data_IF_671138717428
#
_entry.id   IF_671138717428
#
_cell.length_a   1.000
_cell.length_b   1.000
_cell.length_c   1.000
_cell.angle_alpha   90.00
_cell.angle_beta   90.00
_cell.angle_gamma   90.00
#
_symmetry.space_group_name_H-M   'P 1'
#
loop_
_entity.id
_entity.type
_entity.pdbx_description
1 polymer ?
#
# COMPACT_ATOMS: atom_id res chain seq x y z
N UNK A 1 42.15 23.75 -36.47
CA UNK A 1 41.31 23.34 -35.12
C UNK A 1 41.56 22.04 -34.79
N UNK A 2 42.14 22.17 -33.34
CA UNK A 2 42.70 20.58 -32.69
C UNK A 2 41.20 20.18 -31.71
N UNK A 3 40.03 19.58 -32.29
CA UNK A 3 39.37 18.82 -31.63
C UNK A 3 39.98 18.13 -30.16
N UNK A 4 39.53 18.83 -29.10
CA UNK A 4 40.75 18.44 -27.51
C UNK A 4 39.29 17.02 -27.29
N UNK A 5 39.91 15.72 -27.96
CA UNK A 5 38.83 14.67 -27.60
C UNK A 5 38.78 14.40 -25.98
N UNK A 6 37.87 13.92 -25.42
CA UNK A 6 37.60 13.36 -24.13
C UNK A 6 38.70 12.06 -24.06
N UNK A 7 39.54 11.78 -22.63
CA UNK A 7 40.11 11.08 -22.72
C UNK A 7 39.51 9.55 -22.34
N UNK A 8 40.02 8.32 -22.58
CA UNK A 8 39.35 7.24 -22.16
C UNK A 8 39.29 6.84 -20.56
N UNK A 9 40.14 7.51 -20.01
CA UNK A 9 40.40 7.50 -18.39
C UNK A 9 39.23 8.59 -17.90
N UNK A 10 39.01 10.00 -18.46
CA UNK A 10 37.78 10.36 -18.39
C UNK A 10 36.42 10.05 -18.26
N UNK A 11 36.56 8.89 -19.07
CA UNK A 11 35.28 8.46 -19.30
C UNK A 11 35.27 6.78 -18.32
N UNK A 12 35.93 6.33 -17.87
CA UNK A 12 36.03 5.46 -16.81
C UNK A 12 35.92 6.15 -15.61
N UNK A 13 36.59 7.17 -15.23
CA UNK A 13 35.98 7.97 -13.85
C UNK A 13 35.16 8.19 -14.18
N UNK A 14 33.73 8.81 -15.16
CA UNK A 14 32.57 9.06 -15.13
C UNK A 14 32.02 7.87 -14.80
N UNK A 15 32.25 6.78 -15.48
CA UNK A 15 31.04 5.26 -15.18
C UNK A 15 31.04 4.85 -13.95
N UNK A 16 32.60 5.10 -13.50
CA UNK A 16 32.67 4.67 -12.05
C UNK A 16 31.70 5.59 -11.27
N UNK A 17 31.78 6.77 -10.98
CA UNK A 17 30.92 7.69 -10.39
C UNK A 17 29.55 7.65 -10.80
N UNK A 18 28.98 6.77 -11.74
CA UNK A 18 27.75 6.75 -11.88
C UNK A 18 27.32 5.61 -11.74
N UNK A 19 28.37 4.32 -11.86
CA UNK A 19 27.86 3.31 -11.24
C UNK A 19 27.77 3.01 -9.43
N UNK A 20 28.54 4.26 -8.56
CA UNK A 20 28.38 4.36 -7.63
C UNK A 20 26.77 4.70 -7.08
N UNK A 21 26.73 6.02 -7.53
CA UNK A 21 25.52 7.04 -7.44
C UNK A 21 24.05 5.81 -7.65
N UNK A 22 24.38 4.93 -9.10
CA UNK A 22 22.91 4.04 -9.38
C UNK A 22 22.59 2.51 -7.97
N UNK A 23 24.32 2.72 -7.30
CA UNK A 23 23.88 2.26 -6.31
C UNK A 23 23.28 2.22 -5.15
N UNK A 24 23.22 3.19 -4.74
CA UNK A 24 22.86 3.99 -3.81
C UNK A 24 20.96 4.46 -4.07
N UNK A 25 21.10 4.98 -5.14
CA UNK A 25 19.87 5.64 -6.21
C UNK A 25 18.28 4.62 -5.81
N UNK A 26 18.89 3.21 -6.37
CA UNK A 26 17.96 2.27 -6.59
C UNK A 26 16.98 1.41 -5.39
N UNK A 27 17.72 1.65 -4.38
CA UNK A 27 16.53 1.18 -3.08
C UNK A 27 16.32 2.54 -2.57
N UNK A 28 16.24 3.91 -2.12
CA UNK A 28 15.40 4.44 -1.58
C UNK A 28 14.49 4.83 -2.70
N UNK A 29 14.62 5.05 -4.17
CA UNK A 29 13.46 5.27 -4.72
C UNK A 29 12.16 3.97 -4.62
N UNK A 30 12.40 2.83 -4.58
CA UNK A 30 11.59 1.53 -4.13
C UNK A 30 10.69 1.96 -2.90
N UNK A 31 11.58 2.24 -2.06
CA UNK A 31 10.95 2.88 -1.01
C UNK A 31 9.77 3.66 -0.75
N UNK A 32 10.26 4.70 -1.96
CA UNK A 32 9.30 5.95 -2.00
C UNK A 32 8.10 5.61 -2.89
N UNK A 33 8.12 5.05 -3.89
CA UNK A 33 6.84 4.55 -4.35
C UNK A 33 6.14 3.61 -3.41
N UNK A 34 6.77 2.51 -3.08
CA UNK A 34 6.29 1.84 -2.18
C UNK A 34 5.26 2.44 -1.22
N UNK A 35 5.86 3.65 -0.60
CA UNK A 35 4.88 4.44 1.11
C UNK A 35 4.09 4.67 -0.25
N UNK A 36 3.99 5.20 -1.61
CA UNK A 36 2.87 6.18 -2.17
C UNK A 36 1.81 5.65 -2.40
N UNK A 37 2.16 4.41 -2.79
CA UNK A 37 1.16 2.75 -2.60
C UNK A 37 0.23 2.98 -1.88
N UNK A 38 0.69 2.68 -0.40
CA UNK A 38 0.10 2.89 0.59
C UNK A 38 -1.54 3.50 0.91
N UNK A 39 -0.88 4.53 0.10
CA UNK A 39 -2.55 5.86 0.16
C UNK A 39 -3.55 4.92 -0.42
N UNK A 40 -3.20 4.28 -1.56
CA UNK A 40 -4.35 3.17 -2.09
C UNK A 40 -4.54 2.18 -0.90
N UNK A 41 -4.09 1.71 0.03
CA UNK A 41 -4.89 0.71 1.01
C UNK A 41 -5.78 1.38 1.57
N UNK A 42 -5.34 2.60 2.08
CA UNK A 42 -6.21 3.59 3.19
C UNK A 42 -7.13 4.29 2.54
N UNK A 43 -7.35 4.27 1.03
CA UNK A 43 -8.42 5.25 0.44
C UNK A 43 -9.21 3.97 0.27
N UNK A 44 -9.05 2.59 -0.27
CA UNK A 44 -9.66 1.69 -0.31
C UNK A 44 -10.01 0.76 0.97
N UNK A 45 -9.73 0.99 2.26
CA UNK A 45 -10.05 0.71 3.42
C UNK A 45 -11.47 1.48 3.60
N UNK A 46 -11.10 2.98 3.28
CA UNK A 46 -12.24 3.84 3.51
C UNK A 46 -13.33 3.75 2.74
N UNK A 47 -13.42 3.85 1.61
CA UNK A 47 -14.24 3.40 0.75
C UNK A 47 -15.20 1.94 0.77
N UNK A 48 -14.86 0.87 1.41
CA UNK A 48 -14.84 -0.63 2.04
C UNK A 48 -15.87 0.45 3.14
N UNK A 49 -15.48 0.70 4.36
CA UNK A 49 -16.10 0.97 5.49
C UNK A 49 -17.43 2.19 4.98
N UNK A 50 -17.13 2.97 3.93
CA UNK A 50 -18.71 3.44 3.63
C UNK A 50 -19.77 2.65 2.94
N UNK A 51 -19.00 1.85 2.56
CA UNK A 51 -19.97 0.98 1.44
C UNK A 51 -20.18 -0.47 2.47
N UNK A 52 -20.18 -0.43 3.73
CA UNK A 52 -20.48 -1.38 4.75
C UNK A 52 -21.49 -0.66 5.86
N UNK A 53 -21.45 0.85 5.45
CA UNK A 53 -22.36 1.30 6.26
C UNK A 53 -23.41 1.82 5.42
N UNK A 54 -23.29 1.72 4.25
CA UNK A 54 -24.42 1.96 3.04
C UNK A 54 -25.45 0.46 3.05
N UNK A 55 -24.00 -0.75 3.33
CA UNK A 55 -25.30 -2.06 3.27
C UNK A 55 -25.60 -2.03 4.47
N UNK A 56 -25.22 -1.72 6.02
CA UNK A 56 -26.20 -2.00 6.97
C UNK A 56 -27.32 -1.09 7.03
N UNK A 57 -27.56 -0.14 6.53
CA UNK A 57 -28.84 0.63 6.29
C UNK A 57 -29.95 -0.29 5.71
N UNK A 58 -29.45 -1.39 5.03
CA UNK A 58 -30.91 -1.83 4.72
C UNK A 58 -30.59 -3.54 5.00
N UNK A 59 -29.90 -3.92 5.86
CA UNK A 59 -29.26 -5.21 6.36
C UNK A 59 -29.11 -5.11 8.16
N UNK A 60 -29.47 -6.04 8.53
CA UNK A 60 -28.98 -6.06 10.20
C UNK A 60 -28.10 -6.38 10.43
N UNK A 61 -26.89 -6.88 8.71
CA UNK A 61 -25.35 -7.30 9.50
C UNK A 61 -24.53 -6.36 8.88
N UNK A 62 -23.61 -6.02 9.14
CA UNK A 62 -22.54 -5.44 8.22
C UNK A 62 -21.85 -6.98 6.72
N UNK A 63 -21.75 -6.69 5.68
CA UNK A 63 -21.94 -7.35 4.87
C UNK A 63 -20.23 -8.73 4.47
N UNK A 64 -20.70 -9.21 3.73
CA UNK A 64 -19.14 -9.55 3.05
C UNK A 64 -18.79 -8.91 2.23
N UNK A 65 -17.49 -9.60 1.66
CA UNK A 65 -16.34 -8.11 0.77
C UNK A 65 -17.57 -8.49 -0.34
N UNK A 66 -17.96 -9.24 -0.80
CA UNK A 66 -18.62 -9.63 -2.40
C UNK A 66 -19.91 -8.66 -2.09
N UNK A 67 -20.15 -8.61 -1.08
CA UNK A 67 -21.64 -7.93 -1.00
C UNK A 67 -21.21 -6.06 -0.98
N UNK A 68 -20.07 -5.88 -0.98
CA UNK A 68 -19.88 -4.19 -0.29
C UNK A 68 -18.39 -3.75 -1.39
N UNK A 69 -17.51 -4.73 -2.01
CA UNK A 69 -16.94 -4.74 -3.26
C UNK A 69 -17.01 -5.60 -4.52
N UNK A 70 -16.71 -4.73 -5.52
CA UNK A 70 -16.41 -6.04 -6.60
C UNK A 70 -15.13 -6.37 -6.88
N UNK A 71 -15.12 -7.59 -6.52
CA UNK A 71 -13.76 -8.35 -6.38
C UNK A 71 -13.09 -8.30 -5.14
N UNK A 72 -11.71 -8.24 -5.42
CA UNK A 72 -10.55 -8.47 -3.85
C UNK A 72 -9.42 -7.30 -4.07
N UNK A 73 -9.52 -6.94 -5.27
CA UNK A 73 -8.48 -5.85 -5.20
C UNK A 73 -8.99 -5.10 -5.11
N UNK A 74 -7.83 -3.66 -4.44
CA UNK A 74 -7.91 -1.79 -4.15
C UNK A 74 -7.92 -1.21 -5.60
N UNK A 75 -8.34 0.12 -5.05
CA UNK A 75 -8.64 0.54 -6.80
C UNK A 75 -7.40 0.85 -7.09
N UNK A 76 -6.00 0.95 -7.07
CA UNK A 76 -5.08 1.10 -8.22
C UNK A 76 -4.19 -0.62 -8.03
N UNK A 77 -5.14 -1.72 -7.36
CA UNK A 77 -4.96 -2.92 -7.79
C UNK A 77 -3.71 -3.72 -6.68
N UNK A 78 -2.42 -2.40 -6.34
CA UNK A 78 -2.14 -2.31 -5.27
C UNK A 78 -2.12 -3.85 -3.77
N UNK A 79 -3.08 -4.02 -3.44
CA UNK A 79 -3.40 -4.52 -2.20
C UNK A 79 -4.54 -5.43 -2.29
N UNK A 80 -4.30 -6.83 -1.78
CA UNK A 80 -5.71 -7.83 -1.93
C UNK A 80 -6.77 -7.25 -0.94
N UNK A 81 -7.82 -6.95 -0.88
CA UNK A 81 -9.20 -6.32 0.46
C UNK A 81 -9.46 -7.58 0.38
N UNK A 82 -9.93 -7.60 1.94
CA UNK A 82 -10.91 -8.75 2.41
C UNK A 82 -11.81 -8.46 4.19
N UNK A 83 -12.94 -9.34 3.83
CA UNK A 83 -13.66 -8.61 5.08
C UNK A 83 -13.32 -9.85 6.27
N UNK A 84 -12.45 -9.99 6.71
CA UNK A 84 -12.42 -11.33 7.80
C UNK A 84 -13.28 -11.86 8.60
N UNK A 85 -13.96 -10.67 9.55
CA UNK A 85 -15.37 -10.28 9.97
C UNK A 85 -16.33 -9.51 9.95
N UNK A 86 -17.45 -10.04 10.19
CA UNK A 86 -18.57 -9.19 9.94
C UNK A 86 -19.89 -10.01 10.63
N UNK A 87 -20.13 -8.88 11.33
CA UNK A 87 -21.28 -9.24 11.90
C UNK A 87 -22.30 -8.52 12.95
N UNK A 88 -23.26 -8.19 13.03
CA UNK A 88 -24.61 -7.35 13.22
C UNK A 88 -23.82 -6.06 14.25
N UNK A 89 -22.90 -6.01 14.80
CA UNK A 89 -22.27 -4.66 15.46
C UNK A 89 -20.45 -4.84 15.34
N UNK A 90 -20.54 -5.16 14.55
CA UNK A 90 -18.62 -5.43 14.32
C UNK A 90 -18.43 -6.04 12.80
N UNK A 91 -17.10 -5.47 12.34
CA UNK A 91 -16.83 -5.86 11.02
C UNK A 91 -14.90 -5.49 11.13
N UNK A 92 -14.47 -6.56 10.47
CA UNK A 92 -13.03 -6.50 10.17
C UNK A 92 -12.88 -6.39 8.84
N UNK A 93 -11.91 -5.09 8.34
CA UNK A 93 -11.45 -4.96 7.11
C UNK A 93 -10.32 -4.77 6.74
N UNK A 94 -9.58 -5.93 5.63
CA UNK A 94 -8.01 -5.43 5.87
C UNK A 94 -7.82 -5.38 4.56
N UNK A 95 -6.65 -5.12 3.97
CA UNK A 95 -5.74 -4.73 2.80
C UNK A 95 -4.56 -5.91 3.05
N UNK A 96 -4.15 -6.12 1.83
CA UNK A 96 -2.68 -7.03 2.00
C UNK A 96 -2.33 -6.62 0.63
N UNK A 97 -0.69 -6.24 0.72
CA UNK A 97 0.12 -6.23 -0.22
C UNK A 97 0.41 -6.91 -1.03
N UNK A 98 0.07 -6.81 -2.31
CA UNK A 98 0.28 -7.98 -3.38
C UNK A 98 1.05 -7.01 -4.75
N UNK A 99 1.91 -7.88 -5.74
CA UNK A 99 2.04 -7.98 -6.65
C UNK A 99 3.94 -6.90 -5.98
N UNK A 100 3.90 -5.89 -6.98
CA UNK A 100 5.05 -4.82 -6.47
C UNK A 100 4.79 -4.50 -5.00
N UNK A 101 4.09 -4.27 -4.22
CA UNK A 101 3.56 -3.85 -3.27
C UNK A 101 4.67 -4.82 -1.87
N UNK A 102 3.84 -6.07 -2.74
CA UNK A 102 4.60 -6.81 -1.90
C UNK A 102 6.36 -6.84 -1.15
N UNK A 103 6.52 -6.14 -1.66
CA UNK A 103 8.57 -5.34 -1.02
C UNK A 103 8.03 -4.59 -0.05
N UNK A 104 7.45 -4.38 0.08
CA UNK A 104 6.89 -3.35 1.26
C UNK A 104 6.77 -4.18 2.85
N UNK A 105 7.97 -4.76 3.13
CA UNK A 105 7.90 -5.60 4.13
C UNK A 105 7.87 -5.46 5.72
N UNK A 106 7.80 -3.75 5.70
CA UNK A 106 7.48 -2.73 6.93
C UNK A 106 5.94 -2.73 6.92
N UNK A 107 5.13 -2.44 6.12
CA UNK A 107 3.65 -2.33 6.04
C UNK A 107 3.40 -2.91 5.34
N UNK A 108 3.15 -4.28 5.65
CA UNK A 108 2.67 -5.53 4.65
C UNK A 108 0.79 -5.44 4.23
N UNK A 109 0.36 -5.22 5.49
CA UNK A 109 -1.44 -5.14 5.52
C UNK A 109 -1.23 -4.17 6.59
N UNK A 110 -2.34 -3.19 6.70
CA UNK A 110 -3.90 -2.27 6.77
C UNK A 110 -4.83 -2.77 7.09
N UNK A 111 -4.87 -2.86 8.60
CA UNK A 111 -6.44 -3.56 8.85
C UNK A 111 -7.29 -1.93 9.78
N UNK A 112 -8.59 -1.64 9.71
CA UNK A 112 -9.60 -1.56 10.07
C UNK A 112 -10.56 -2.21 10.75
N UNK A 113 -10.92 -2.26 12.33
CA UNK A 113 -11.45 -2.95 12.76
C UNK A 113 -12.73 -2.08 13.32
N UNK A 114 -13.98 -2.46 13.18
CA UNK A 114 -14.93 -1.54 14.18
C UNK A 114 -15.88 -2.48 14.92
N UNK A 115 -15.59 -2.24 15.91
CA UNK A 115 -16.74 -2.93 17.32
C UNK A 115 -17.18 -1.92 18.25
N UNK A 116 -18.36 -2.38 18.18
CA UNK A 116 -19.28 -1.72 19.51
C UNK A 116 -19.12 -0.09 19.59
N UNK A 117 -19.08 0.45 18.50
CA UNK A 117 -19.21 1.64 18.26
C UNK A 117 -17.57 2.52 18.36
N UNK A 118 -16.53 1.58 18.48
CA UNK A 118 -15.54 2.07 18.25
C UNK A 118 -14.34 1.60 17.25
N UNK A 119 -13.77 2.82 16.14
CA UNK A 119 -12.97 2.40 15.34
C UNK A 119 -11.13 1.76 15.83
N UNK A 120 -11.34 1.18 15.17
CA UNK A 120 -9.27 0.85 15.69
C UNK A 120 -8.77 0.33 14.48
N UNK A 121 -7.46 0.99 13.82
CA UNK A 121 -6.46 1.27 12.72
C UNK A 121 -5.58 0.56 13.42
N UNK A 122 -5.21 -0.50 12.42
CA UNK A 122 -3.63 -1.11 12.76
C UNK A 122 -2.99 -1.34 11.45
N UNK A 123 -1.59 -1.98 11.32
CA UNK A 123 -1.14 -2.25 10.57
C UNK A 123 0.11 -3.47 10.87
N UNK A 124 0.21 -4.12 9.67
CA UNK A 124 1.25 -4.97 10.09
C UNK A 124 2.65 -5.05 9.45
N UNK A 125 3.91 -5.56 9.55
CA UNK A 125 4.18 -5.71 10.81
C UNK A 125 4.29 -4.58 12.06
N UNK A 126 4.84 -3.56 11.40
CA UNK A 126 4.86 -2.05 11.64
C UNK A 126 3.72 -1.74 11.99
N UNK A 127 3.44 -1.10 13.34
CA UNK A 127 2.19 -0.37 13.91
C UNK A 127 1.90 1.48 13.04
N UNK A 128 3.24 1.88 13.21
CA UNK A 128 2.84 3.27 12.66
C UNK A 128 2.67 3.38 10.95
N UNK A 129 2.16 2.61 10.31
CA UNK A 129 2.25 2.73 9.03
C UNK A 129 1.04 4.14 8.58
N UNK A 130 0.66 3.60 9.76
CA UNK A 130 -1.17 4.81 9.39
C UNK A 130 -0.92 6.26 9.29
N UNK A 131 -0.11 6.40 9.81
CA UNK A 131 0.51 7.93 10.31
C UNK A 131 1.45 8.76 9.35
N UNK A 132 1.81 7.82 7.93
CA UNK A 132 2.92 8.25 7.61
C UNK A 132 2.79 8.68 5.84
#
# INVERSE_FOLDING_TARGET
MKCKGFSMIEILIVLVIIFILAAVLTPAYQSYILRGNRSDAIKSLLLLQIAQEKYRLNNTTYGTLGNVWSGSASVDGYYTLSVPSNGNTNYTLTATAQGSQAADTNCASFTITFANGTQTNSSSPNTDCWSQ
#
